data_IF_203590157300
#
_entry.id   IF_203590157300
#
_cell.length_a   1.000
_cell.length_b   1.000
_cell.length_c   1.000
_cell.angle_alpha   90.00
_cell.angle_beta   90.00
_cell.angle_gamma   90.00
#
_symmetry.space_group_name_H-M   'P 1'
#
loop_
_entity.id
_entity.type
_entity.pdbx_description
1 polymer ?
#
# COMPACT_ATOMS: atom_id res chain seq x y z
N UNK A 1 94.17 -13.04 28.63
CA UNK A 1 92.81 -13.70 29.10
C UNK A 1 91.45 -13.07 29.31
N UNK A 2 91.12 -13.22 27.93
CA UNK A 2 89.63 -12.41 27.21
C UNK A 2 88.48 -13.45 27.06
N UNK A 3 87.38 -12.77 28.00
CA UNK A 3 86.37 -13.27 28.12
C UNK A 3 85.18 -12.98 26.75
N UNK A 4 85.04 -13.81 26.11
CA UNK A 4 84.08 -13.56 25.34
C UNK A 4 82.63 -13.81 26.14
N UNK A 5 81.90 -12.65 26.05
CA UNK A 5 80.51 -12.54 26.45
C UNK A 5 79.31 -13.22 25.08
N UNK A 6 78.71 -14.44 25.32
CA UNK A 6 77.62 -14.79 24.35
C UNK A 6 76.62 -14.24 24.47
N UNK A 7 75.92 -12.87 23.70
CA UNK A 7 75.09 -12.32 23.99
C UNK A 7 73.71 -13.21 23.30
N UNK A 8 72.75 -14.02 24.07
CA UNK A 8 71.07 -14.66 23.15
C UNK A 8 70.76 -13.73 22.94
N UNK A 9 70.26 -13.70 21.97
CA UNK A 9 69.15 -12.55 20.82
C UNK A 9 68.29 -13.99 21.40
N UNK A 10 67.13 -13.53 21.74
CA UNK A 10 65.84 -13.90 21.90
C UNK A 10 65.25 -13.24 20.91
N UNK A 11 64.83 -14.07 19.52
CA UNK A 11 63.74 -13.80 18.09
C UNK A 11 62.12 -14.07 18.98
N UNK A 12 61.55 -12.90 19.98
CA UNK A 12 60.15 -13.35 20.46
C UNK A 12 59.31 -13.08 18.99
N UNK A 13 58.59 -14.03 18.39
CA UNK A 13 58.16 -13.84 17.66
C UNK A 13 56.66 -13.87 18.46
N UNK A 14 56.32 -12.39 17.80
CA UNK A 14 54.77 -12.22 18.46
C UNK A 14 53.51 -12.29 16.97
N UNK A 15 53.23 -13.85 17.65
CA UNK A 15 52.13 -14.24 16.93
C UNK A 15 50.92 -13.21 16.80
N UNK A 16 50.97 -12.22 16.40
CA UNK A 16 49.65 -11.38 16.68
C UNK A 16 48.70 -12.77 15.78
N UNK A 17 47.84 -13.55 15.92
CA UNK A 17 46.46 -13.87 15.98
C UNK A 17 45.73 -12.58 15.51
N UNK A 18 45.40 -12.18 14.38
CA UNK A 18 44.78 -11.43 14.16
C UNK A 18 42.88 -12.47 13.83
N UNK A 19 42.30 -12.15 15.16
CA UNK A 19 41.45 -12.58 15.50
C UNK A 19 40.15 -11.43 14.00
N UNK A 20 40.04 -12.05 12.69
CA UNK A 20 38.85 -11.94 12.15
C UNK A 20 37.38 -11.64 13.04
N UNK A 21 37.17 -10.54 13.66
CA UNK A 21 36.19 -11.05 14.23
C UNK A 21 35.24 -10.85 12.78
N UNK A 22 34.83 -11.95 12.24
CA UNK A 22 33.42 -12.11 11.34
C UNK A 22 32.46 -11.13 12.13
N UNK A 23 32.24 -9.77 11.64
CA UNK A 23 30.97 -8.67 12.02
C UNK A 23 29.53 -10.19 11.43
N UNK A 24 29.34 -10.52 12.42
CA UNK A 24 27.73 -10.60 11.89
C UNK A 24 27.04 -9.95 11.71
N UNK A 25 26.86 -9.90 10.42
CA UNK A 25 25.44 -9.05 9.58
C UNK A 25 24.70 -8.72 11.12
N UNK A 26 24.27 -7.66 10.72
CA UNK A 26 23.67 -6.49 11.76
C UNK A 26 22.08 -7.46 10.91
N UNK A 27 21.56 -8.10 11.72
CA UNK A 27 19.90 -8.76 11.75
C UNK A 27 18.53 -7.85 11.89
N UNK A 28 18.40 -7.05 10.59
CA UNK A 28 16.99 -6.56 10.95
C UNK A 28 15.45 -7.08 10.48
N UNK A 29 14.64 -7.10 11.64
CA UNK A 29 13.10 -7.56 11.35
C UNK A 29 12.18 -6.81 10.80
N UNK A 30 12.10 -6.59 9.47
CA UNK A 30 10.73 -6.27 8.82
C UNK A 30 9.57 -6.61 8.64
N UNK A 31 8.42 -6.24 9.43
CA UNK A 31 7.87 -6.45 9.16
C UNK A 31 6.72 -5.66 7.98
N UNK A 32 6.31 -6.86 6.83
CA UNK A 32 5.67 -6.02 5.49
C UNK A 32 4.22 -6.66 5.95
N UNK A 33 3.16 -5.82 5.59
CA UNK A 33 1.64 -6.03 5.83
C UNK A 33 1.40 -5.23 5.47
N UNK A 34 0.23 -6.86 4.28
CA UNK A 34 -0.39 -6.21 2.97
C UNK A 34 -1.88 -6.38 3.43
N UNK A 35 -2.24 -5.16 2.65
CA UNK A 35 -4.33 -5.61 3.14
C UNK A 35 -4.88 -6.48 2.36
N UNK A 36 -4.73 -7.37 1.46
CA UNK A 36 -5.15 -8.01 0.56
C UNK A 36 -4.57 -8.32 -0.59
N UNK A 37 -4.92 -9.86 -1.40
CA UNK A 37 -4.09 -10.48 -2.01
C UNK A 37 -4.36 -9.69 -3.97
N UNK A 38 -3.94 -8.52 -4.05
CA UNK A 38 -4.59 -7.78 -5.24
C UNK A 38 -3.02 -7.57 -5.83
N UNK A 39 -3.46 -7.62 -7.28
CA UNK A 39 -2.02 -7.52 -8.38
C UNK A 39 -0.95 -6.00 -8.24
N UNK A 40 -1.74 -5.55 -8.04
CA UNK A 40 -1.09 -3.74 -7.96
C UNK A 40 -0.61 -3.77 -6.55
N UNK A 41 -0.84 -4.30 -5.33
CA UNK A 41 -0.56 -4.42 -3.94
C UNK A 41 0.70 -5.23 -3.82
N UNK A 42 0.57 -6.87 -4.71
CA UNK A 42 1.62 -7.88 -4.72
C UNK A 42 2.85 -7.06 -5.38
N UNK A 43 2.82 -6.35 -6.54
CA UNK A 43 3.63 -5.45 -7.15
C UNK A 43 4.41 -4.63 -5.94
N UNK A 44 3.96 -4.17 -5.31
CA UNK A 44 4.51 -3.20 -4.98
C UNK A 44 5.19 -4.26 -3.65
N UNK A 45 4.58 -5.15 -3.24
CA UNK A 45 5.36 -6.48 -1.76
C UNK A 45 6.43 -6.54 -2.48
N UNK A 46 6.58 -7.19 -4.19
CA UNK A 46 8.02 -7.54 -4.57
C UNK A 46 9.33 -6.45 -4.84
N UNK A 47 8.49 -5.56 -5.32
CA UNK A 47 9.44 -4.76 -5.20
C UNK A 47 10.34 -4.24 -4.25
N UNK A 48 9.58 -3.58 -2.52
CA UNK A 48 9.63 -3.70 -1.64
C UNK A 48 11.36 -4.37 -1.12
N UNK A 49 10.37 -6.01 -1.03
CA UNK A 49 11.57 -7.38 -0.97
C UNK A 49 12.59 -6.67 -1.83
N UNK A 50 12.55 -6.66 -2.92
CA UNK A 50 14.13 -6.47 -4.08
C UNK A 50 14.83 -5.83 -3.20
N UNK A 51 14.27 -4.68 -3.14
CA UNK A 51 15.13 -3.41 -2.73
C UNK A 51 15.45 -3.47 -1.45
N UNK A 52 14.96 -4.61 -0.29
CA UNK A 52 15.71 -4.53 0.76
C UNK A 52 16.41 -5.63 0.33
N UNK A 53 16.45 -6.32 -0.11
CA UNK A 53 17.59 -7.68 -0.58
C UNK A 53 18.86 -6.49 -1.29
N UNK A 54 18.56 -5.76 -2.25
CA UNK A 54 19.66 -4.87 -3.16
C UNK A 54 20.34 -3.88 -1.61
N UNK A 55 19.62 -4.14 -0.51
CA UNK A 55 20.12 -2.87 0.20
C UNK A 55 20.57 -3.11 0.94
N UNK A 56 20.22 -4.52 1.51
CA UNK A 56 20.81 -4.95 2.49
C UNK A 56 22.49 -6.12 1.94
N UNK A 57 23.01 -6.30 0.71
CA UNK A 57 24.06 -6.27 0.28
C UNK A 57 24.32 -5.44 -0.10
N UNK A 58 24.19 -3.77 -0.20
CA UNK A 58 24.84 -2.57 -0.08
C UNK A 58 25.12 -2.49 1.18
N UNK A 59 24.62 -2.39 2.06
CA UNK A 59 25.20 -2.64 3.41
C UNK A 59 26.13 -3.45 4.32
N UNK A 60 25.59 -4.58 3.56
CA UNK A 60 26.33 -5.51 4.68
C UNK A 60 25.46 -5.93 5.58
N UNK A 61 24.62 -5.86 5.93
CA UNK A 61 23.27 -6.29 6.74
C UNK A 61 22.47 -7.21 6.29
N UNK A 62 21.02 -7.74 6.91
CA UNK A 62 19.93 -8.49 6.34
C UNK A 62 18.94 -7.76 7.05
N UNK A 63 18.15 -7.90 6.15
CA UNK A 63 16.85 -7.60 6.57
C UNK A 63 15.80 -8.63 6.22
N UNK A 64 15.41 -9.50 7.22
CA UNK A 64 14.69 -10.41 7.60
C UNK A 64 13.32 -9.63 7.42
N UNK A 65 12.22 -9.96 6.25
CA UNK A 65 11.43 -9.68 5.84
C UNK A 65 10.39 -10.99 6.19
N UNK A 66 11.04 -11.87 5.18
CA UNK A 66 10.30 -13.20 5.00
C UNK A 66 9.53 -14.55 6.12
N UNK A 67 10.06 -13.72 7.24
CA UNK A 67 9.52 -13.99 8.72
C UNK A 67 8.48 -13.61 9.24
N UNK A 68 8.32 -12.30 8.77
CA UNK A 68 7.50 -11.03 9.30
C UNK A 68 6.18 -10.43 7.97
N UNK A 69 6.08 -11.34 7.14
CA UNK A 69 5.84 -11.03 6.05
C UNK A 69 4.36 -11.45 6.56
N UNK A 70 3.21 -11.20 6.18
CA UNK A 70 1.58 -11.15 6.86
C UNK A 70 0.71 -10.41 5.31
N UNK A 71 -0.74 -11.12 5.24
CA UNK A 71 -1.81 -10.24 4.50
C UNK A 71 -2.95 -10.29 5.48
N UNK A 72 -3.84 -9.37 5.41
CA UNK A 72 -4.96 -9.07 5.90
C UNK A 72 -5.85 -9.81 5.74
N UNK A 73 -5.88 -10.60 4.43
CA UNK A 73 -7.13 -10.42 3.36
C UNK A 73 -8.36 -9.60 3.68
N UNK A 74 -8.57 -8.48 3.88
CA UNK A 74 -9.08 -7.90 4.02
C UNK A 74 -9.86 -8.01 5.34
N UNK A 75 -9.63 -8.10 6.02
CA UNK A 75 -10.13 -8.50 7.48
C UNK A 75 -9.76 -7.73 8.82
N UNK A 76 -10.23 -7.20 9.03
CA UNK A 76 -9.67 -6.09 10.68
C UNK A 76 -9.79 -6.80 11.22
N UNK A 77 -10.14 -8.12 11.54
CA UNK A 77 -9.33 -8.91 13.27
C UNK A 77 -8.19 -9.67 12.60
N UNK A 78 -7.70 -10.01 11.51
CA UNK A 78 -7.03 -10.51 11.29
C UNK A 78 -5.91 -9.64 11.12
N UNK A 79 -5.74 -8.17 10.41
CA UNK A 79 -5.10 -7.06 10.70
C UNK A 79 -5.04 -6.68 11.80
N UNK A 80 -5.20 -6.92 13.08
CA UNK A 80 -5.26 -6.16 14.46
C UNK A 80 -4.42 -7.44 14.96
N UNK A 81 -4.71 -8.40 14.91
CA UNK A 81 -3.26 -9.87 15.23
C UNK A 81 -2.26 -9.56 14.69
N UNK A 82 -2.43 -9.22 13.27
CA UNK A 82 -0.89 -9.03 12.85
C UNK A 82 0.26 -8.24 13.65
N UNK A 83 -0.99 -6.86 13.70
CA UNK A 83 -0.16 -5.61 14.56
C UNK A 83 -0.08 -6.36 15.82
N UNK A 84 -0.47 -7.04 17.00
CA UNK A 84 -0.45 -7.44 17.90
C UNK A 84 1.25 -8.38 17.91
N UNK A 85 1.30 -9.13 17.08
CA UNK A 85 2.19 -10.39 16.92
C UNK A 85 3.77 -9.56 16.34
N UNK A 86 3.53 -8.72 15.17
CA UNK A 86 4.98 -7.85 15.09
C UNK A 86 5.15 -7.05 15.97
N UNK A 87 4.50 -6.24 17.05
CA UNK A 87 4.94 -6.12 18.23
C UNK A 87 5.24 -6.69 19.64
N UNK A 88 4.50 -7.84 19.38
CA UNK A 88 5.09 -9.39 20.31
C UNK A 88 7.09 -9.65 19.94
N UNK A 89 7.23 -9.85 18.50
CA UNK A 89 8.32 -10.17 17.94
C UNK A 89 9.20 -8.99 17.92
N UNK A 90 9.27 -8.10 18.25
CA UNK A 90 9.57 -6.68 18.68
C UNK A 90 10.67 -6.54 17.48
N UNK A 91 10.03 -6.26 15.63
CA UNK A 91 9.99 -6.00 14.69
C UNK A 91 11.16 -4.92 15.07
N UNK A 92 11.51 -4.14 13.77
CA UNK A 92 12.50 -3.18 13.88
C UNK A 92 12.55 -2.16 13.41
N UNK A 93 11.10 -2.29 11.75
CA UNK A 93 10.38 -1.27 11.38
C UNK A 93 9.19 -2.54 10.46
N UNK A 94 7.90 -1.24 10.29
CA UNK A 94 7.09 -1.77 9.78
C UNK A 94 6.57 -1.39 8.78
N UNK A 95 6.67 -2.19 7.33
CA UNK A 95 6.39 -1.27 6.19
C UNK A 95 4.58 -2.28 5.99
N UNK A 96 3.86 -0.85 5.91
CA UNK A 96 2.37 -0.83 5.85
C UNK A 96 1.75 -0.38 4.24
N UNK A 97 1.26 -1.39 3.85
CA UNK A 97 0.96 -1.56 2.46
C UNK A 97 -0.65 -1.28 2.61
N UNK A 98 -0.85 0.23 1.71
CA UNK A 98 -2.45 0.23 1.70
C UNK A 98 -3.20 1.22 2.93
N UNK A 99 -3.58 2.08 3.25
CA UNK A 99 -4.60 2.79 3.80
C UNK A 99 -5.04 2.23 5.45
N UNK A 100 -5.96 1.13 5.17
CA UNK A 100 -6.34 0.54 6.49
C UNK A 100 -4.96 -0.10 7.35
N UNK A 101 -3.75 -0.80 6.66
CA UNK A 101 -2.72 -1.48 7.17
C UNK A 101 -2.09 0.19 8.02
N UNK A 102 -1.56 0.97 7.37
CA UNK A 102 -0.84 1.94 8.10
C UNK A 102 -1.71 2.79 9.13
N UNK A 103 -3.08 2.80 8.62
CA UNK A 103 -3.74 3.06 10.43
C UNK A 103 -3.66 2.02 11.55
N UNK A 104 -3.88 1.20 10.95
CA UNK A 104 -4.06 -0.02 11.92
C UNK A 104 -2.51 0.35 12.98
N UNK A 105 -1.49 -0.01 12.41
CA UNK A 105 0.40 0.13 12.08
C UNK A 105 0.16 1.51 13.09
N UNK A 106 -0.03 2.77 12.79
CA UNK A 106 0.05 3.62 13.32
C UNK A 106 -0.31 3.77 14.88
N UNK A 107 -1.86 3.51 14.98
CA UNK A 107 -2.36 3.30 16.57
C UNK A 107 -1.68 2.29 16.88
N UNK A 108 -1.43 0.54 16.37
CA UNK A 108 -0.48 -0.22 17.42
C UNK A 108 1.10 0.14 17.70
N UNK A 109 1.42 1.05 16.84
CA UNK A 109 2.81 1.55 17.09
C UNK A 109 3.08 2.95 18.01
N UNK A 110 1.76 3.99 18.58
CA UNK A 110 1.42 5.23 18.88
C UNK A 110 2.76 5.22 20.18
N UNK A 111 2.40 4.13 20.74
CA UNK A 111 3.54 4.01 22.44
C UNK A 111 4.40 3.13 22.36
N UNK A 112 5.49 3.40 21.11
CA UNK A 112 6.70 2.57 20.79
C UNK A 112 7.64 3.06 19.90
N UNK A 113 8.45 3.22 19.76
CA UNK A 113 9.62 3.25 18.55
C UNK A 113 9.80 3.14 17.54
N UNK A 114 9.03 1.93 17.05
CA UNK A 114 8.94 1.35 15.71
C UNK A 114 8.27 1.93 14.83
N UNK A 115 9.47 2.45 14.05
CA UNK A 115 8.98 3.52 12.68
C UNK A 115 8.22 2.54 12.01
N UNK A 116 7.02 2.82 11.46
CA UNK A 116 5.90 2.64 10.20
C UNK A 116 6.19 3.17 8.96
N UNK A 117 6.51 3.01 7.99
CA UNK A 117 6.21 2.78 6.53
C UNK A 117 5.26 2.90 5.72
N UNK A 118 4.28 3.71 5.13
CA UNK A 118 3.29 3.22 4.25
C UNK A 118 3.71 3.05 2.65
N UNK A 119 2.99 2.85 2.34
CA UNK A 119 3.00 2.70 0.59
C UNK A 119 1.49 2.49 0.56
N UNK A 120 1.19 3.22 -0.96
CA UNK A 120 0.16 2.92 -1.52
C UNK A 120 -1.01 3.49 -0.25
N UNK A 121 -1.19 4.86 -0.09
CA UNK A 121 -1.94 5.24 1.05
C UNK A 121 -2.39 6.67 -0.03
N UNK A 122 -3.59 6.36 -0.17
CA UNK A 122 -4.29 7.65 -1.08
C UNK A 122 -4.25 9.17 -0.58
N UNK A 123 -4.56 9.17 0.55
CA UNK A 123 -4.60 10.70 1.23
C UNK A 123 -3.89 10.43 3.25
N UNK A 124 -2.91 10.56 2.96
CA UNK A 124 -2.25 10.47 4.56
C UNK A 124 -2.54 11.47 5.56
N UNK A 125 -2.47 12.62 4.67
CA UNK A 125 -3.01 13.74 5.84
C UNK A 125 -4.43 13.65 6.27
N UNK A 126 -5.58 13.23 5.18
CA UNK A 126 -6.95 12.90 5.55
C UNK A 126 -7.12 11.79 6.23
N UNK A 127 -6.26 10.75 6.38
CA UNK A 127 -6.55 10.02 6.95
C UNK A 127 -5.65 9.60 8.34
N UNK A 128 -5.19 10.64 8.86
CA UNK A 128 -4.49 11.17 10.40
C UNK A 128 -3.40 10.65 10.58
N UNK A 129 -2.57 9.80 9.49
CA UNK A 129 -0.88 9.58 9.50
C UNK A 129 -0.09 10.70 9.45
N UNK A 130 0.05 11.88 9.16
CA UNK A 130 1.19 13.01 9.15
C UNK A 130 0.69 13.67 9.42
N UNK A 131 1.09 14.89 9.41
CA UNK A 131 1.07 16.30 9.61
C UNK A 131 0.59 16.72 8.39
N UNK A 132 1.48 16.08 7.33
CA UNK A 132 1.64 17.21 6.33
C UNK A 132 2.77 16.26 5.53
N UNK A 133 3.12 16.28 4.30
CA UNK A 133 3.38 15.35 3.36
C UNK A 133 5.17 15.70 3.25
N UNK A 134 5.29 17.12 4.01
CA UNK A 134 6.50 17.39 4.56
C UNK A 134 7.00 17.53 5.65
N UNK A 135 6.80 17.52 6.29
CA UNK A 135 6.95 17.22 8.07
C UNK A 135 5.42 16.38 8.83
N UNK A 136 5.82 14.86 9.15
CA UNK A 136 5.21 13.58 9.35
C UNK A 136 4.91 13.99 10.86
N UNK A 137 5.83 14.17 11.67
CA UNK A 137 5.20 14.97 12.81
C UNK A 137 5.60 13.66 13.82
N UNK A 138 5.36 12.05 13.45
CA UNK A 138 5.40 10.88 14.35
C UNK A 138 6.23 9.98 13.82
N UNK A 139 6.55 8.58 14.47
CA UNK A 139 6.36 7.71 13.26
C UNK A 139 6.41 7.18 12.43
N UNK A 140 5.58 7.57 11.73
CA UNK A 140 5.21 7.30 10.64
C UNK A 140 5.68 8.12 9.52
N UNK A 141 5.92 7.69 8.38
CA UNK A 141 5.98 8.27 6.74
C UNK A 141 5.71 7.57 5.87
N UNK A 142 5.97 7.78 4.79
CA UNK A 142 5.89 6.94 3.75
C UNK A 142 5.77 7.55 2.31
N UNK A 143 5.15 6.87 1.14
CA UNK A 143 4.76 7.37 -0.26
C UNK A 143 3.44 7.15 -0.22
N UNK A 144 2.92 8.69 -0.97
CA UNK A 144 1.29 8.62 -1.29
C UNK A 144 1.20 7.87 -2.68
N UNK A 145 -0.29 7.47 -3.23
CA UNK A 145 -0.98 6.93 -4.31
C UNK A 145 -1.98 8.10 -4.75
N UNK A 146 -2.17 9.20 -4.22
CA UNK A 146 -2.78 10.14 -4.48
C UNK A 146 -3.29 10.60 -6.00
N UNK A 147 -4.85 9.77 -6.38
CA UNK A 147 -5.61 9.50 -7.33
C UNK A 147 -5.50 10.70 -8.21
N UNK A 148 -5.02 10.77 -9.00
CA UNK A 148 -5.49 12.05 -10.09
C UNK A 148 -7.06 12.40 -11.18
N UNK A 149 -8.15 11.69 -10.07
CA UNK A 149 -9.69 12.15 -10.00
C UNK A 149 -10.17 12.79 -11.68
N UNK A 150 -9.64 13.89 -11.36
CA UNK A 150 -9.84 14.83 -12.83
C UNK A 150 -9.29 14.26 -13.80
N UNK A 151 -8.54 13.62 -14.01
CA UNK A 151 -7.80 13.08 -15.14
C UNK A 151 -8.77 11.89 -15.70
N UNK A 152 -9.17 10.93 -15.02
CA UNK A 152 -10.15 10.05 -15.01
C UNK A 152 -11.43 10.34 -15.25
N UNK A 153 -12.07 11.48 -14.54
CA UNK A 153 -13.32 12.15 -15.30
C UNK A 153 -13.02 12.41 -16.75
N UNK A 154 -11.90 13.31 -16.91
CA UNK A 154 -11.71 13.38 -18.35
C UNK A 154 -11.64 12.56 -19.34
N UNK A 155 -10.70 11.17 -19.32
CA UNK A 155 -11.36 10.26 -19.92
C UNK A 155 -12.60 10.13 -20.17
N UNK A 156 -13.67 9.90 -19.46
CA UNK A 156 -14.98 9.31 -19.40
C UNK A 156 -15.52 10.31 -20.15
N UNK A 157 -15.22 11.73 -20.43
CA UNK A 157 -15.76 12.62 -21.26
C UNK A 157 -14.99 12.58 -22.61
N UNK A 158 -13.54 12.55 -22.65
CA UNK A 158 -13.13 12.27 -24.12
C UNK A 158 -13.66 11.20 -24.90
N UNK A 159 -14.28 10.09 -24.05
CA UNK A 159 -14.54 8.82 -24.66
C UNK A 159 -15.98 8.73 -25.38
N UNK A 160 -16.80 9.65 -24.17
CA UNK A 160 -18.34 10.00 -24.50
C UNK A 160 -18.27 11.75 -23.78
N UNK A 161 -18.25 12.06 -25.11
CA UNK A 161 -18.56 14.18 -25.19
C UNK A 161 -20.06 14.67 -24.32
N UNK A 162 -20.90 13.94 -24.29
CA UNK A 162 -22.37 13.65 -24.23
C UNK A 162 -22.38 13.19 -22.73
N UNK A 163 -21.66 12.81 -22.47
CA UNK A 163 -21.69 11.88 -20.89
C UNK A 163 -22.83 12.77 -20.08
N UNK A 164 -24.01 12.26 -19.51
CA UNK A 164 -24.83 12.87 -18.86
C UNK A 164 -25.21 12.66 -17.47
N UNK A 165 -24.84 11.26 -17.11
CA UNK A 165 -25.08 10.80 -15.89
C UNK A 165 -23.67 9.40 -15.80
N UNK A 166 -23.29 9.85 -14.17
CA UNK A 166 -22.33 8.77 -14.19
C UNK A 166 -22.67 8.12 -12.78
N UNK A 167 -22.81 7.01 -12.30
CA UNK A 167 -22.42 6.12 -11.38
C UNK A 167 -20.75 6.48 -10.28
N UNK A 168 -21.19 6.73 -9.35
CA UNK A 168 -20.32 6.44 -8.56
C UNK A 168 -20.01 5.45 -7.11
N UNK A 169 -19.50 4.58 -7.08
CA UNK A 169 -19.26 3.32 -6.30
C UNK A 169 -17.69 3.20 -5.79
N UNK A 170 -18.48 3.08 -4.44
CA UNK A 170 -17.47 3.02 -3.46
C UNK A 170 -17.50 2.59 -1.94
N UNK A 171 -16.71 2.34 -0.90
CA UNK A 171 -16.67 1.73 0.23
C UNK A 171 -16.72 3.06 1.39
N UNK A 172 -17.67 3.19 2.26
CA UNK A 172 -17.67 4.38 2.80
C UNK A 172 -16.85 4.46 4.14
N UNK A 173 -16.40 3.23 4.06
CA UNK A 173 -15.11 2.86 5.47
C UNK A 173 -13.89 2.60 4.94
N UNK A 174 -13.96 2.72 3.27
CA UNK A 174 -12.19 3.20 3.06
C UNK A 174 -11.89 4.49 3.16
N UNK A 175 -11.30 5.45 3.26
CA UNK A 175 -10.43 5.92 3.88
C UNK A 175 -9.91 6.48 2.43
N UNK A 176 -9.40 5.54 1.78
CA UNK A 176 -8.58 6.18 0.62
C UNK A 176 -9.58 6.18 -0.90
N UNK A 177 -11.03 6.32 -0.56
CA UNK A 177 -12.04 6.76 -1.27
C UNK A 177 -12.89 7.65 -1.26
N UNK A 178 -12.66 8.04 -0.12
CA UNK A 178 -13.57 10.08 -0.19
C UNK A 178 -12.72 10.87 -0.70
N UNK A 179 -11.20 10.94 -0.92
CA UNK A 179 -11.46 12.40 -1.30
C UNK A 179 -11.65 12.31 -2.80
N UNK A 180 -11.09 11.24 -3.20
CA UNK A 180 -10.79 10.74 -4.79
C UNK A 180 -12.99 10.99 -5.06
N UNK A 181 -14.15 10.66 -4.18
CA UNK A 181 -15.26 10.83 -4.44
C UNK A 181 -15.67 12.05 -4.48
N UNK A 182 -15.10 13.15 -3.56
CA UNK A 182 -15.79 14.29 -3.04
C UNK A 182 -15.07 14.83 -4.56
N UNK A 183 -14.08 14.83 -4.91
CA UNK A 183 -13.40 15.67 -6.30
C UNK A 183 -13.93 14.97 -7.66
N UNK A 184 -14.69 13.88 -7.29
CA UNK A 184 -15.24 13.53 -8.64
C UNK A 184 -16.75 13.76 -8.76
N UNK A 185 -17.37 14.09 -7.57
CA UNK A 185 -18.56 15.19 -7.45
C UNK A 185 -18.23 16.18 -7.79
N UNK A 186 -17.24 17.01 -7.27
CA UNK A 186 -16.90 18.37 -7.95
C UNK A 186 -16.70 18.53 -8.93
N UNK A 187 -16.43 17.73 -9.90
CA UNK A 187 -15.99 17.33 -11.37
C UNK A 187 -17.46 17.20 -12.08
N UNK A 188 -18.27 16.51 -11.76
CA UNK A 188 -19.89 16.15 -12.39
C UNK A 188 -20.37 17.54 -11.96
N UNK A 189 -20.22 18.45 -11.01
CA UNK A 189 -20.91 19.57 -10.67
C UNK A 189 -20.70 20.68 -11.51
N UNK A 190 -19.56 20.92 -11.77
CA UNK A 190 -18.67 22.33 -12.44
C UNK A 190 -18.92 21.64 -13.79
N UNK A 191 -19.30 20.32 -14.27
CA UNK A 191 -19.67 20.18 -15.67
C UNK A 191 -21.20 20.04 -16.38
N UNK A 192 -21.75 20.02 -14.84
CA UNK A 192 -23.15 19.73 -15.27
C UNK A 192 -23.64 18.73 -15.57
N UNK A 193 -22.74 17.26 -15.21
CA UNK A 193 -22.85 15.90 -15.05
C UNK A 193 -23.78 15.44 -14.03
N UNK A 194 -25.28 14.20 -14.01
CA UNK A 194 -25.44 13.92 -13.00
C UNK A 194 -24.47 12.83 -12.79
N UNK A 195 -24.78 13.12 -10.83
CA UNK A 195 -24.37 11.61 -10.57
C UNK A 195 -25.35 10.42 -9.62
N UNK A 196 -24.94 9.65 -9.43
CA UNK A 196 -25.49 8.55 -8.33
C UNK A 196 -24.45 7.98 -7.48
N UNK A 197 -24.80 8.40 -6.68
CA UNK A 197 -23.87 7.27 -5.41
C UNK A 197 -24.70 5.97 -4.96
N UNK A 198 -23.76 5.26 -4.87
CA UNK A 198 -23.71 3.60 -4.52
C UNK A 198 -23.24 3.51 -3.21
N UNK A 199 -22.98 2.78 -2.72
CA UNK A 199 -22.18 2.21 -1.75
C UNK A 199 -22.11 0.71 -0.84
N UNK A 200 -21.07 0.31 -1.07
CA UNK A 200 -21.19 -1.56 -0.49
C UNK A 200 -19.94 -1.56 0.58
N UNK A 201 -20.17 -2.47 1.50
CA UNK A 201 -18.96 -2.94 2.37
C UNK A 201 -18.85 -4.39 2.19
N UNK A 202 -19.17 -4.87 1.70
CA UNK A 202 -19.44 -6.57 1.25
C UNK A 202 -19.50 -6.79 -0.38
N UNK A 203 -19.13 -7.96 -1.03
CA UNK A 203 -19.20 -8.42 -2.32
C UNK A 203 -20.76 -8.07 -2.77
N UNK A 204 -21.15 -8.72 -1.74
CA UNK A 204 -22.85 -8.65 -2.31
C UNK A 204 -23.84 -7.59 -2.30
N UNK A 205 -23.30 -6.60 -0.96
CA UNK A 205 -24.19 -5.31 -1.53
C UNK A 205 -23.14 -4.56 -3.00
N UNK A 206 -22.22 -5.01 -2.58
CA UNK A 206 -21.32 -4.14 -4.35
C UNK A 206 -22.08 -4.77 -4.97
N UNK A 207 -22.47 -5.85 -5.30
CA UNK A 207 -23.58 -6.24 -6.94
C UNK A 207 -25.03 -5.64 -6.43
N UNK A 208 -25.32 -5.54 -5.47
CA UNK A 208 -26.28 -4.93 -5.27
C UNK A 208 -26.51 -3.39 -5.77
N UNK A 209 -25.55 -2.54 -5.30
CA UNK A 209 -25.00 -1.48 -5.67
C UNK A 209 -24.43 -1.05 -7.19
N UNK A 210 -24.19 -2.50 -7.65
CA UNK A 210 -23.61 -1.79 -9.24
C UNK A 210 -24.86 -2.24 -10.07
N UNK A 211 -25.71 -3.27 -9.56
CA UNK A 211 -27.50 -3.40 -10.36
C UNK A 211 -28.08 -2.30 -10.11
N UNK A 212 -27.99 -1.30 -9.04
CA UNK A 212 -28.92 -0.17 -8.76
C UNK A 212 -28.17 0.78 -9.75
N UNK A 213 -27.18 1.20 -10.23
CA UNK A 213 -26.18 2.07 -11.04
C UNK A 213 -27.03 1.22 -12.15
N UNK A 214 -27.06 0.47 -12.53
CA UNK A 214 -27.33 0.18 -13.94
C UNK A 214 -29.01 0.67 -13.92
N UNK A 215 -29.39 0.39 -12.94
CA UNK A 215 -31.34 0.56 -13.04
C UNK A 215 -31.38 2.13 -13.08
N UNK A 216 -30.21 2.43 -12.48
CA UNK A 216 -30.49 4.30 -11.93
C UNK A 216 -30.10 4.81 -13.70
N UNK A 217 -29.52 4.09 -14.87
CA UNK A 217 -29.46 4.37 -15.99
C UNK A 217 -27.91 5.61 -16.19
N UNK A 218 -27.08 5.16 -15.15
CA UNK A 218 -25.72 5.80 -15.65
C UNK A 218 -25.04 5.38 -16.81
N UNK A 219 -24.74 6.16 -17.23
CA UNK A 219 -23.71 5.55 -18.94
C UNK A 219 -22.41 5.45 -18.26
N UNK A 220 -21.40 6.15 -17.52
CA UNK A 220 -20.23 5.51 -17.26
C UNK A 220 -20.34 5.20 -15.42
N UNK A 221 -19.02 4.61 -14.76
CA UNK A 221 -19.00 3.90 -13.32
C UNK A 221 -17.45 4.97 -12.87
N UNK A 222 -17.28 5.11 -11.61
CA UNK A 222 -16.16 5.55 -11.45
C UNK A 222 -15.84 4.56 -9.98
N UNK A 223 -14.89 4.34 -9.73
CA UNK A 223 -14.32 3.44 -8.56
C UNK A 223 -13.11 4.01 -8.35
N UNK A 224 -12.53 4.77 -7.26
CA UNK A 224 -11.46 5.02 -6.62
C UNK A 224 -10.35 4.07 -6.90
N UNK A 225 -9.06 4.14 -5.71
CA UNK A 225 -8.20 3.08 -5.00
C UNK A 225 -9.39 2.21 -3.65
N UNK A 226 -10.51 2.09 -4.15
CA UNK A 226 -11.22 1.41 -2.90
C UNK A 226 -11.00 -0.14 -2.92
N UNK A 227 -10.72 -0.83 -1.64
CA UNK A 227 -10.41 -2.14 -1.78
C UNK A 227 -11.02 -3.28 -2.04
N UNK A 228 -12.60 -2.66 -1.13
CA UNK A 228 -13.73 -3.31 -1.16
C UNK A 228 -14.01 -3.39 -2.14
N UNK A 229 -14.21 -2.31 -3.57
CA UNK A 229 -14.99 -2.98 -4.66
C UNK A 229 -13.75 -3.53 -5.76
N UNK A 230 -12.63 -3.47 -5.52
CA UNK A 230 -11.32 -4.15 -6.12
C UNK A 230 -11.83 -5.84 -5.96
N UNK A 231 -11.95 -6.19 -4.50
CA UNK A 231 -11.80 -7.20 -4.24
C UNK A 231 -13.76 -7.68 -4.92
N UNK A 232 -14.41 -7.37 -5.00
CA UNK A 232 -15.58 -7.50 -5.25
C UNK A 232 -15.69 -7.58 -6.92
N UNK A 233 -14.36 -6.75 -7.98
CA UNK A 233 -14.44 -6.48 -9.25
C UNK A 233 -14.79 -7.78 -10.10
N UNK A 234 -14.14 -8.75 -9.95
CA UNK A 234 -14.36 -10.37 -10.70
C UNK A 234 -16.07 -10.71 -10.56
N UNK A 235 -17.02 -10.01 -9.62
CA UNK A 235 -18.67 -10.28 -9.93
C UNK A 235 -18.84 -9.25 -10.17
N UNK A 236 -18.83 -8.14 -10.87
CA UNK A 236 -19.44 -6.60 -10.76
C UNK A 236 -18.97 -6.71 -12.75
N UNK A 237 -17.85 -7.17 -12.82
CA UNK A 237 -17.81 -6.49 -14.70
C UNK A 237 -18.63 -6.83 -15.57
N UNK A 238 -18.85 -7.94 -15.66
CA UNK A 238 -19.65 -8.90 -16.19
C UNK A 238 -21.40 -7.94 -16.59
N UNK A 239 -21.44 -7.34 -15.05
CA UNK A 239 -22.85 -7.03 -15.07
C UNK A 239 -22.47 -5.05 -15.56
N UNK A 240 -21.56 -4.81 -15.57
CA UNK A 240 -21.47 -3.46 -16.20
C UNK A 240 -20.64 -3.69 -17.51
N UNK A 241 -20.31 -5.01 -18.35
CA UNK A 241 -20.15 -5.39 -19.53
C UNK A 241 -21.33 -5.44 -20.44
N UNK A 242 -22.10 -6.13 -19.62
CA UNK A 242 -23.63 -6.52 -20.38
C UNK A 242 -24.61 -5.87 -20.68
N UNK A 243 -24.41 -4.48 -19.23
CA UNK A 243 -25.16 -3.27 -19.62
C UNK A 243 -24.35 -2.42 -20.84
N UNK A 244 -23.36 -2.33 -21.11
CA UNK A 244 -22.31 -1.64 -21.79
C UNK A 244 -21.86 -0.47 -20.74
N UNK A 245 -21.64 -0.33 -19.98
CA UNK A 245 -21.93 0.79 -18.93
C UNK A 245 -19.94 0.37 -18.67
N UNK A 246 -19.18 1.39 -19.20
CA UNK A 246 -17.91 1.12 -19.12
C UNK A 246 -17.57 1.66 -17.50
N UNK A 247 -16.35 1.22 -16.93
CA UNK A 247 -15.92 0.90 -15.35
C UNK A 247 -14.84 1.45 -15.33
N UNK A 248 -14.72 3.14 -14.64
CA UNK A 248 -13.14 3.80 -14.62
C UNK A 248 -13.09 3.29 -13.71
N UNK A 249 -11.80 3.10 -13.38
CA UNK A 249 -11.18 2.71 -12.03
C UNK A 249 -9.48 3.79 -11.76
N UNK A 250 -9.32 2.98 -10.59
CA UNK A 250 -8.45 3.92 -9.81
C UNK A 250 -6.82 3.13 -9.70
N UNK A 251 -7.23 1.98 -10.38
CA UNK A 251 -5.84 1.38 -9.87
C UNK A 251 -5.71 0.19 -11.18
N UNK A 252 -4.59 0.05 -11.58
CA UNK A 252 -4.58 -1.53 -12.75
C UNK A 252 -4.96 -2.79 -12.59
N UNK A 253 -5.21 -3.11 -10.80
CA UNK A 253 -5.82 -4.15 -10.59
C UNK A 253 -7.38 -4.23 -10.73
N UNK A 254 -8.03 -3.34 -10.83
CA UNK A 254 -9.48 -3.36 -11.61
C UNK A 254 -9.49 -4.07 -13.07
N UNK A 255 -8.22 -2.92 -14.04
CA UNK A 255 -8.86 -3.50 -15.73
C UNK A 255 -7.91 -4.90 -15.58
N UNK A 256 -7.37 -5.26 -14.46
CA UNK A 256 -6.79 -6.58 -14.90
C UNK A 256 -7.91 -7.88 -14.90
N UNK A 257 -9.04 -7.39 -13.41
CA UNK A 257 -9.60 -8.12 -13.21
C UNK A 257 -11.32 -7.96 -14.11
N UNK A 258 -11.30 -7.11 -15.39
CA UNK A 258 -12.19 -6.44 -16.32
C UNK A 258 -12.88 -5.29 -16.35
N UNK A 259 -12.61 -4.44 -15.53
CA UNK A 259 -12.72 -2.97 -15.89
C UNK A 259 -12.40 -2.53 -16.91
N UNK A 260 -13.02 -1.47 -17.31
CA UNK A 260 -13.17 -1.16 -18.88
C UNK A 260 -11.43 -0.33 -18.92
N UNK A 261 -11.40 1.04 -18.02
CA UNK A 261 -10.25 1.20 -17.66
C UNK A 261 -9.50 1.70 -15.95
N UNK A 262 -8.40 1.40 -16.01
CA UNK A 262 -7.73 1.31 -14.85
C UNK A 262 -6.39 2.76 -15.55
N UNK A 263 -6.66 3.70 -14.67
CA UNK A 263 -5.30 4.92 -14.43
C UNK A 263 -5.47 5.21 -12.92
N UNK A 264 -4.26 5.15 -12.48
CA UNK A 264 -4.10 5.18 -11.03
C UNK A 264 -2.34 5.06 -11.18
N UNK A 265 -1.66 5.02 -10.05
CA UNK A 265 -0.33 4.35 -9.42
C UNK A 265 -0.15 3.15 -10.39
N UNK A 266 0.70 2.94 -11.11
CA UNK A 266 1.44 1.70 -11.61
C UNK A 266 2.78 0.90 -10.82
#
# INVERSE_FOLDING_TARGET
MKKKVFTSVAVMAAITSAMAATAMAEDYKVGIVQYVDDASLNQITENIEKELDAKGEELGVTFNYADYFSNAQADSSVLNQISTDLLADQVDVIVAIATPVAMVMQSATEDTDIPVIFSAVSDPVGAGLVESMDAPGGNITGTSDALDTATIMNLMLAANPDLKKVGLLYDTAQDSSLNAIQDAIAFCEENGIEYEEKTGSTTDDVILAAQSLIADGVEAVFTPTDNTIMTAELSIYELFNDAKIPHYTGADSFALNGAFCGYGVD
#
